data_IF_109648821316
#
_entry.id   IF_109648821316
#
_cell.length_a   1.000
_cell.length_b   1.000
_cell.length_c   1.000
_cell.angle_alpha   90.00
_cell.angle_beta   90.00
_cell.angle_gamma   90.00
#
_symmetry.space_group_name_H-M   'P 1'
#
loop_
_entity.id
_entity.type
_entity.pdbx_description
1 polymer ?
#
# COMPACT_ATOMS: atom_id res chain seq x y z
N UNK A 1 -0.88 -10.92 -16.50
CA UNK A 1 -0.07 -11.33 -15.00
C UNK A 1 -1.31 -11.15 -13.95
N UNK A 2 -1.40 -12.17 -13.16
CA UNK A 2 -2.33 -12.28 -12.25
C UNK A 2 -1.77 -11.59 -10.51
N UNK A 3 -2.46 -10.48 -10.54
CA UNK A 3 -2.19 -9.84 -8.62
C UNK A 3 -2.80 -10.30 -8.18
N UNK A 4 -2.78 -10.30 -6.71
CA UNK A 4 -3.09 -10.12 -5.39
C UNK A 4 -3.20 -8.76 -4.86
N UNK A 5 -4.28 -7.90 -5.00
CA UNK A 5 -4.20 -6.51 -4.43
C UNK A 5 -4.85 -6.79 -3.30
N UNK A 6 -4.07 -5.99 -1.91
CA UNK A 6 -4.22 -6.34 -0.19
C UNK A 6 -4.12 -4.53 0.13
N UNK A 7 -4.92 -3.96 1.13
CA UNK A 7 -4.87 -3.02 1.77
C UNK A 7 -5.16 -2.82 3.25
N UNK A 8 -4.43 -2.32 4.13
CA UNK A 8 -5.56 -1.47 5.29
C UNK A 8 -6.43 -2.95 6.22
N UNK A 9 -4.98 -3.69 6.30
CA UNK A 9 -4.96 -5.12 6.83
C UNK A 9 -5.21 -4.51 8.08
N UNK A 10 -4.64 -3.22 9.11
CA UNK A 10 -4.86 -2.82 10.88
C UNK A 10 -5.15 -4.17 11.36
N UNK A 11 -3.98 -4.89 11.84
CA UNK A 11 -3.66 -5.85 12.44
C UNK A 11 -3.61 -5.55 13.81
N UNK A 12 -4.41 -6.01 14.95
CA UNK A 12 -4.82 -5.40 15.82
C UNK A 12 -5.54 -4.32 16.31
N UNK A 13 -6.44 -4.30 15.54
CA UNK A 13 -7.59 -2.81 15.95
C UNK A 13 -8.37 -3.82 16.76
N UNK A 14 -9.05 -3.15 17.82
CA UNK A 14 -10.31 -3.17 18.46
C UNK A 14 -11.33 -2.82 17.92
N UNK A 15 -12.81 -3.43 17.87
CA UNK A 15 -14.18 -3.02 17.82
C UNK A 15 -14.21 -2.78 19.03
N UNK A 16 -15.16 -1.23 19.65
CA UNK A 16 -15.88 -0.80 20.52
C UNK A 16 -14.69 -1.36 21.72
N UNK A 17 -13.74 -1.64 21.99
CA UNK A 17 -12.64 -2.51 22.83
C UNK A 17 -12.62 -3.60 22.80
N UNK A 18 -13.02 -4.40 21.81
CA UNK A 18 -13.11 -6.17 21.79
C UNK A 18 -12.23 -6.45 20.97
N UNK A 19 -11.79 -7.53 21.12
CA UNK A 19 -10.44 -8.03 20.06
C UNK A 19 -10.84 -8.46 19.12
N UNK A 20 -10.64 -8.54 17.83
CA UNK A 20 -11.07 -8.77 16.22
C UNK A 20 -10.06 -9.70 15.76
N UNK A 21 -8.76 -10.42 16.80
CA UNK A 21 -7.88 -11.21 16.55
C UNK A 21 -8.50 -12.13 15.94
N UNK A 22 -9.47 -13.36 16.32
CA UNK A 22 -9.73 -14.54 15.58
C UNK A 22 -10.60 -14.61 14.27
N UNK A 23 -11.30 -13.35 14.24
CA UNK A 23 -11.54 -12.63 13.04
C UNK A 23 -10.11 -12.25 12.02
N UNK A 24 -9.28 -11.93 11.98
CA UNK A 24 -8.03 -11.09 11.51
C UNK A 24 -7.51 -12.17 11.21
N UNK A 25 -7.04 -13.23 11.94
CA UNK A 25 -6.33 -14.47 11.77
C UNK A 25 -6.84 -15.26 10.77
N UNK A 26 -8.26 -15.81 10.85
CA UNK A 26 -9.24 -16.48 9.79
C UNK A 26 -9.57 -16.05 8.51
N UNK A 27 -8.81 -14.48 8.62
CA UNK A 27 -8.74 -13.51 6.88
C UNK A 27 -7.61 -13.37 6.25
N UNK A 28 -7.03 -13.62 7.26
CA UNK A 28 -5.36 -14.00 6.85
C UNK A 28 -5.28 -15.01 5.83
N UNK A 29 -5.62 -16.22 7.30
CA UNK A 29 -5.50 -17.59 6.77
C UNK A 29 -6.24 -17.65 5.56
N UNK A 30 -7.59 -17.03 5.26
CA UNK A 30 -8.13 -17.57 3.82
C UNK A 30 -7.46 -17.07 2.69
N UNK A 31 -6.98 -15.39 2.71
CA UNK A 31 -6.35 -15.40 1.90
C UNK A 31 -4.90 -15.71 1.54
N UNK A 32 -4.38 -16.30 2.27
CA UNK A 32 -3.48 -17.44 2.01
C UNK A 32 -3.28 -18.87 1.25
N UNK A 33 -4.68 -19.37 1.95
CA UNK A 33 -5.19 -20.28 1.26
C UNK A 33 -5.56 -19.91 -0.33
N UNK A 34 -6.30 -18.97 -0.79
CA UNK A 34 -6.58 -18.24 -2.02
C UNK A 34 -5.23 -17.94 -2.35
N UNK A 35 -4.33 -17.60 -2.16
CA UNK A 35 -2.41 -17.32 -2.95
C UNK A 35 -1.95 -18.99 -2.99
N UNK A 36 -2.86 -19.66 -2.31
CA UNK A 36 -2.05 -21.11 -2.89
C UNK A 36 -2.84 -21.90 -3.62
N UNK A 37 -3.97 -21.60 -4.21
CA UNK A 37 -4.81 -22.05 -4.78
C UNK A 37 -5.16 -21.64 -6.22
N UNK A 38 -4.94 -20.35 -6.30
CA UNK A 38 -5.04 -19.42 -6.93
C UNK A 38 -3.82 -18.86 -8.39
N UNK A 39 -2.63 -18.58 -7.02
CA UNK A 39 -1.16 -18.54 -7.39
C UNK A 39 -0.95 -17.53 -8.21
N UNK A 40 -1.15 -16.50 -7.74
CA UNK A 40 -0.93 -14.74 -8.09
C UNK A 40 0.19 -14.94 -8.61
N UNK A 41 0.90 -14.02 -9.63
CA UNK A 41 2.05 -13.54 -9.83
C UNK A 41 2.72 -12.91 -9.32
N UNK A 42 2.34 -12.01 -8.09
CA UNK A 42 2.56 -11.22 -7.17
C UNK A 42 1.34 -11.01 -6.12
N UNK A 43 1.79 -10.76 -5.43
CA UNK A 43 0.88 -9.86 -3.34
C UNK A 43 1.77 -8.46 -3.09
N UNK A 44 0.54 -7.63 -3.66
CA UNK A 44 0.70 -6.44 -2.90
C UNK A 44 -0.27 -6.00 -2.20
N UNK A 45 0.46 -5.76 -0.62
CA UNK A 45 0.54 -4.99 0.46
C UNK A 45 0.33 -3.78 0.34
N UNK A 46 -0.76 -3.01 0.06
CA UNK A 46 -0.75 -1.53 -0.05
C UNK A 46 -1.13 -0.35 0.98
N UNK A 47 -0.32 -0.82 2.15
CA UNK A 47 -0.24 -0.22 3.26
C UNK A 47 -1.11 -0.69 4.40
N UNK A 48 -0.91 0.56 5.52
CA UNK A 48 -1.59 -0.30 6.70
C UNK A 48 -2.07 -1.57 7.32
N UNK A 49 -0.77 -1.98 7.56
CA UNK A 49 -0.39 -3.77 7.82
C UNK A 49 -0.91 -3.48 9.60
N UNK A 50 -0.51 -2.46 10.45
CA UNK A 50 -0.97 -2.84 11.85
C UNK A 50 -1.91 -1.16 11.88
N UNK A 51 -2.83 -1.59 12.86
CA UNK A 51 -3.58 -0.20 13.43
C UNK A 51 -3.28 0.84 13.93
N UNK A 52 -1.71 0.42 14.81
CA UNK A 52 -1.08 1.37 14.81
C UNK A 52 0.41 1.75 14.98
N UNK A 53 1.26 2.56 14.71
CA UNK A 53 1.96 2.89 14.77
C UNK A 53 3.31 2.00 15.93
N UNK A 54 2.62 1.37 16.88
CA UNK A 54 2.92 0.75 18.29
C UNK A 54 2.18 -0.90 18.44
N UNK A 55 2.29 -1.22 17.50
CA UNK A 55 1.39 -2.54 17.27
C UNK A 55 2.06 -3.36 18.80
N UNK A 56 0.92 -4.07 19.17
CA UNK A 56 1.27 -5.38 20.71
C UNK A 56 2.03 -6.49 19.51
N UNK A 57 2.73 -7.22 20.38
CA UNK A 57 3.66 -8.19 20.19
C UNK A 57 2.64 -9.47 19.50
N UNK A 58 1.67 -9.17 19.79
CA UNK A 58 0.63 -10.07 19.24
C UNK A 58 0.15 -9.75 17.74
N UNK A 59 -0.05 -8.39 17.55
CA UNK A 59 -0.20 -7.81 16.71
C UNK A 59 0.81 -8.49 15.22
N UNK A 60 2.73 -8.36 15.66
CA UNK A 60 3.66 -8.73 14.90
C UNK A 60 3.24 -10.32 14.44
N UNK A 61 3.16 -11.28 15.60
CA UNK A 61 3.13 -12.43 15.51
C UNK A 61 2.07 -13.00 14.22
N UNK A 62 0.96 -12.25 14.28
CA UNK A 62 -0.04 -12.65 13.23
C UNK A 62 0.53 -12.16 11.79
N UNK A 63 1.16 -11.23 11.96
CA UNK A 63 1.23 -10.95 10.51
C UNK A 63 3.12 -11.42 10.07
N UNK A 64 3.93 -12.22 10.83
CA UNK A 64 4.34 -12.79 10.93
C UNK A 64 4.05 -14.28 10.20
N UNK A 65 3.24 -15.16 10.89
CA UNK A 65 2.89 -16.38 10.84
C UNK A 65 1.61 -16.15 8.84
N UNK A 66 1.34 -14.70 8.55
CA UNK A 66 0.75 -14.37 7.85
C UNK A 66 1.93 -14.80 6.68
N UNK A 67 2.84 -13.78 6.45
CA UNK A 67 4.10 -13.77 5.96
C UNK A 67 5.08 -15.64 5.75
N UNK A 68 4.77 -16.07 6.83
CA UNK A 68 5.48 -17.35 7.27
C UNK A 68 4.60 -17.74 5.82
N UNK A 69 3.20 -18.25 5.99
CA UNK A 69 2.49 -18.93 5.05
C UNK A 69 2.02 -18.54 3.66
N UNK A 70 2.63 -17.25 3.29
CA UNK A 70 2.68 -16.86 2.43
C UNK A 70 3.92 -17.33 1.46
N UNK A 71 4.91 -17.44 2.06
CA UNK A 71 6.68 -17.37 1.69
C UNK A 71 6.58 -19.37 1.56
N UNK A 72 5.85 -20.01 2.61
CA UNK A 72 5.24 -21.62 1.85
C UNK A 72 5.13 -21.97 0.79
N UNK A 73 4.79 -21.12 -0.15
CA UNK A 73 3.50 -21.95 -1.18
C UNK A 73 4.57 -21.48 -2.32
N UNK A 74 4.96 -22.70 -3.10
CA UNK A 74 5.79 -23.27 -4.38
C UNK A 74 4.94 -23.36 -5.27
N UNK A 75 5.65 -22.70 -6.66
CA UNK A 75 6.61 -22.16 -6.71
C UNK A 75 6.12 -20.23 -5.65
N UNK A 76 7.40 -19.92 -5.60
CA UNK A 76 7.26 -18.83 -4.44
C UNK A 76 6.78 -17.58 -5.63
N UNK A 77 5.80 -17.03 -4.66
CA UNK A 77 5.38 -15.97 -5.31
C UNK A 77 5.47 -14.76 -4.46
N UNK A 78 6.49 -13.30 -5.11
CA UNK A 78 6.95 -12.25 -4.58
C UNK A 78 5.66 -11.65 -4.17
N UNK A 79 6.00 -11.19 -3.05
CA UNK A 79 4.96 -10.49 -1.83
C UNK A 79 5.55 -8.69 -1.91
N UNK A 80 5.28 -7.78 -2.55
CA UNK A 80 5.48 -6.74 -2.43
C UNK A 80 4.72 -5.79 -1.68
N UNK A 81 5.21 -4.89 -0.60
CA UNK A 81 4.56 -4.27 0.58
C UNK A 81 5.12 -2.64 0.67
N UNK A 82 4.37 -2.04 1.24
CA UNK A 82 4.20 -0.47 1.38
C UNK A 82 3.76 -0.13 2.65
N UNK A 83 4.33 0.76 3.42
CA UNK A 83 3.99 1.38 4.81
C UNK A 83 2.89 2.04 4.55
N UNK A 84 1.84 2.22 5.03
CA UNK A 84 0.54 3.40 5.51
C UNK A 84 0.92 4.08 6.27
N UNK A 85 -0.22 4.90 6.31
CA UNK A 85 0.12 5.77 7.75
C UNK A 85 -0.10 5.76 8.93
N UNK A 86 -0.77 4.11 9.93
CA UNK A 86 -0.54 3.84 10.77
C UNK A 86 0.46 3.48 10.97
N UNK A 87 1.41 2.73 10.23
CA UNK A 87 2.55 2.11 9.89
C UNK A 87 3.91 3.04 10.81
N UNK A 88 4.55 2.32 11.64
CA UNK A 88 6.10 3.17 11.76
C UNK A 88 7.18 2.31 10.72
N UNK A 89 8.06 3.32 10.20
CA UNK A 89 8.70 2.57 8.95
C UNK A 89 9.66 2.18 9.43
N UNK A 90 10.17 2.20 10.76
CA UNK A 90 11.37 2.21 11.53
C UNK A 90 11.12 0.72 12.09
N UNK A 91 10.17 0.51 12.83
CA UNK A 91 9.72 -0.82 13.14
C UNK A 91 9.67 -1.71 11.73
N UNK A 92 8.91 -1.52 10.85
CA UNK A 92 8.53 -2.19 9.73
C UNK A 92 9.92 -2.86 8.74
N UNK A 93 11.08 -1.95 8.69
CA UNK A 93 12.28 -1.93 8.37
C UNK A 93 12.76 -2.72 9.00
N UNK A 94 13.10 -3.45 10.11
CA UNK A 94 13.60 -3.79 10.56
C UNK A 94 14.34 -5.69 10.13
N UNK A 95 13.26 -5.50 9.35
CA UNK A 95 14.15 -7.54 8.87
C UNK A 95 13.97 -7.13 7.36
N UNK A 96 14.04 -5.77 6.83
CA UNK A 96 13.86 -5.71 4.81
C UNK A 96 14.98 -6.69 4.29
N UNK A 97 16.14 -6.36 4.53
CA UNK A 97 17.07 -7.13 3.80
C UNK A 97 17.02 -8.61 4.07
N UNK A 98 16.60 -9.61 5.56
CA UNK A 98 16.04 -10.80 5.28
C UNK A 98 15.41 -11.13 4.60
N UNK A 99 13.86 -10.52 4.44
CA UNK A 99 12.53 -10.60 3.80
C UNK A 99 12.93 -10.97 2.62
N UNK A 100 13.83 -9.95 2.26
CA UNK A 100 13.61 -10.18 0.49
C UNK A 100 14.83 -10.97 -0.28
N UNK A 101 15.26 -11.69 0.99
CA UNK A 101 15.89 -13.24 0.54
C UNK A 101 14.79 -14.62 0.05
N UNK A 102 13.59 -14.10 0.79
CA UNK A 102 11.87 -14.57 0.61
C UNK A 102 11.61 -14.49 -0.45
N UNK A 103 11.75 -13.09 -1.16
CA UNK A 103 11.16 -12.56 -2.44
C UNK A 103 9.99 -12.14 -1.51
N UNK A 104 10.04 -11.43 -0.27
CA UNK A 104 8.98 -10.43 -0.07
C UNK A 104 9.96 -8.99 0.08
N UNK A 105 9.60 -7.78 -0.08
CA UNK A 105 9.60 -6.27 -0.97
C UNK A 105 9.33 -5.64 0.20
N UNK A 106 9.56 -4.63 1.13
CA UNK A 106 8.91 -3.35 1.70
C UNK A 106 9.67 -2.42 1.08
N UNK A 107 8.97 -1.20 0.69
CA UNK A 107 9.78 -0.41 0.85
C UNK A 107 8.67 0.63 2.15
N UNK A 108 9.46 1.67 2.62
CA UNK A 108 9.05 1.55 4.14
C UNK A 108 9.01 3.47 4.08
N UNK A 109 10.12 3.98 3.25
CA UNK A 109 10.75 5.37 3.03
C UNK A 109 10.31 5.80 1.92
N UNK A 110 9.68 7.27 1.81
CA UNK A 110 10.34 7.36 0.31
C UNK A 110 11.54 7.83 0.36
N UNK A 111 12.42 7.86 -0.87
CA UNK A 111 13.41 8.63 -1.19
C UNK A 111 13.79 10.04 -0.52
N UNK A 112 15.23 10.63 0.10
CA UNK A 112 15.50 11.64 0.81
C UNK A 112 16.41 12.00 0.26
N UNK A 113 17.20 11.60 -0.90
CA UNK A 113 18.58 11.79 -1.22
C UNK A 113 18.02 11.87 -2.36
N UNK A 114 19.08 13.53 -3.47
CA UNK A 114 18.39 13.39 -4.50
C UNK A 114 19.24 11.98 -5.80
N UNK A 115 20.30 11.37 -5.16
CA UNK A 115 20.93 9.70 -5.88
C UNK A 115 19.56 8.55 -5.60
N UNK A 116 18.36 8.96 -4.66
CA UNK A 116 17.45 7.80 -4.47
C UNK A 116 16.26 8.11 -5.03
N UNK A 117 15.84 7.27 -5.55
CA UNK A 117 14.71 7.18 -6.11
C UNK A 117 13.51 5.83 -5.17
N UNK A 118 12.18 5.47 -5.92
CA UNK A 118 11.38 4.56 -5.40
C UNK A 118 11.62 3.23 -5.45
N UNK A 119 11.65 2.40 -4.68
CA UNK A 119 11.60 0.78 -4.54
C UNK A 119 11.32 0.41 -5.80
N UNK A 120 12.09 -0.03 -7.00
CA UNK A 120 11.23 -1.03 -8.04
C UNK A 120 11.80 -2.08 -8.64
N UNK A 121 10.59 -2.94 -8.20
CA UNK A 121 10.88 -4.17 -8.11
C UNK A 121 10.21 -5.10 -9.96
N UNK A 122 11.03 -5.44 -10.48
CA UNK A 122 10.91 -5.81 -12.29
C UNK A 122 10.07 -6.82 -12.11
N UNK A 123 8.91 -7.57 -12.76
CA UNK A 123 8.90 -8.83 -12.58
C UNK A 123 8.04 -9.18 -14.17
N UNK A 124 8.34 -10.51 -14.00
CA UNK A 124 7.72 -10.81 -15.84
C UNK A 124 6.46 -11.80 -16.45
N UNK A 125 5.68 -11.39 -17.30
CA UNK A 125 4.95 -12.56 -17.49
C UNK A 125 4.64 -13.18 -18.97
N UNK A 126 4.22 -13.79 -19.69
CA UNK A 126 4.28 -14.04 -20.83
C UNK A 126 4.51 -12.86 -22.05
N UNK A 127 3.67 -11.96 -21.11
CA UNK A 127 3.53 -10.69 -22.50
C UNK A 127 5.31 -9.81 -22.05
N UNK A 128 6.02 -10.21 -21.71
CA UNK A 128 7.33 -9.56 -21.26
C UNK A 128 7.32 -8.82 -19.94
N UNK A 129 8.47 -7.85 -19.77
CA UNK A 129 8.33 -7.55 -17.67
C UNK A 129 7.14 -6.51 -17.40
N UNK A 130 7.33 -6.26 -16.15
CA UNK A 130 6.49 -5.06 -16.12
C UNK A 130 7.32 -4.83 -14.62
N UNK A 131 7.08 -3.31 -14.27
CA UNK A 131 7.79 -2.93 -13.52
C UNK A 131 6.93 -2.12 -12.11
N UNK A 132 7.31 -2.32 -10.90
CA UNK A 132 6.41 -2.46 -9.77
C UNK A 132 7.20 -1.34 -9.33
N UNK A 133 6.58 0.21 -9.00
CA UNK A 133 7.38 1.34 -8.47
C UNK A 133 6.29 1.40 -6.78
N UNK A 134 7.18 1.05 -5.71
CA UNK A 134 6.39 1.08 -4.41
C UNK A 134 6.52 2.08 -3.96
N UNK A 135 5.75 3.09 -3.52
CA UNK A 135 5.35 4.52 -2.96
C UNK A 135 4.76 4.20 -1.43
N UNK A 136 5.68 4.43 -0.69
CA UNK A 136 4.72 4.48 0.88
C UNK A 136 4.09 5.61 1.44
N UNK A 137 3.30 5.74 2.09
CA UNK A 137 2.48 6.68 2.53
C UNK A 137 3.72 8.04 2.84
N UNK A 138 3.09 8.79 1.99
CA UNK A 138 4.23 10.20 1.52
C UNK A 138 3.71 11.14 2.24
N UNK A 139 4.07 11.64 3.22
CA UNK A 139 4.15 13.04 4.21
C UNK A 139 4.76 14.22 3.20
N UNK A 140 4.59 15.47 2.86
CA UNK A 140 5.31 16.50 2.16
C UNK A 140 6.64 17.25 2.82
N UNK A 141 6.43 16.71 4.09
CA UNK A 141 7.86 17.14 4.97
C UNK A 141 8.72 16.30 5.57
N UNK A 142 9.18 14.66 3.68
CA UNK A 142 9.88 13.99 3.71
C UNK A 142 10.27 14.55 2.66
N UNK A 143 10.10 15.39 1.85
CA UNK A 143 11.01 15.45 1.01
C UNK A 143 11.64 16.52 0.77
N UNK A 144 11.51 17.83 2.46
CA UNK A 144 12.10 18.99 2.58
C UNK A 144 13.64 18.71 1.97
N UNK A 145 14.49 17.82 2.54
CA UNK A 145 15.69 17.31 2.22
C UNK A 145 16.09 17.98 0.40
N UNK A 146 15.21 17.40 -0.25
CA UNK A 146 15.47 17.39 -1.85
C UNK A 146 14.74 18.85 -2.18
N UNK A 147 14.42 19.50 -1.39
CA UNK A 147 14.17 21.23 -2.16
C UNK A 147 14.68 22.08 -1.50
N UNK A 148 15.41 22.77 -2.52
CA UNK A 148 16.50 23.56 -2.75
C UNK A 148 16.49 24.87 -1.83
N UNK A 149 14.92 25.27 -1.86
CA UNK A 149 14.73 26.41 -1.42
C UNK A 149 13.72 25.76 0.18
N UNK A 150 13.91 24.80 0.70
CA UNK A 150 12.94 24.55 1.58
C UNK A 150 11.11 24.74 1.68
N UNK A 151 11.23 24.77 0.39
CA UNK A 151 9.46 24.92 -0.35
C UNK A 151 8.41 23.65 0.64
N UNK A 152 6.84 24.74 1.43
CA UNK A 152 6.23 23.80 2.12
C UNK A 152 5.58 22.77 0.87
N UNK A 153 4.96 21.91 0.23
CA UNK A 153 4.37 21.20 -0.73
C UNK A 153 3.03 20.68 0.26
N UNK A 154 1.90 21.14 -0.62
CA UNK A 154 0.74 20.14 -0.72
C UNK A 154 0.83 18.62 -0.94
N UNK A 155 0.28 17.81 -0.32
CA UNK A 155 0.17 16.21 -0.87
C UNK A 155 0.41 16.09 -1.96
N UNK A 156 -0.48 16.59 -3.01
CA UNK A 156 -0.35 16.25 -4.76
C UNK A 156 0.76 16.75 -5.01
N UNK A 157 1.98 18.16 -4.41
CA UNK A 157 2.86 18.71 -5.25
C UNK A 157 4.05 17.55 -4.72
N UNK A 158 3.80 17.28 -3.39
CA UNK A 158 4.76 16.60 -3.44
C UNK A 158 4.88 14.91 -3.92
N UNK A 159 3.49 13.88 -4.05
CA UNK A 159 3.87 12.98 -5.21
C UNK A 159 3.86 13.24 -6.27
N UNK A 160 3.41 14.33 -7.28
CA UNK A 160 3.98 14.54 -8.44
C UNK A 160 5.56 14.92 -8.59
N UNK A 161 6.08 15.77 -7.69
CA UNK A 161 7.21 15.90 -7.57
C UNK A 161 8.08 14.75 -7.31
N UNK A 162 7.93 13.96 -6.53
CA UNK A 162 8.58 12.58 -6.56
C UNK A 162 8.73 11.57 -7.51
N UNK A 163 7.36 11.83 -8.24
CA UNK A 163 7.02 10.72 -9.56
C UNK A 163 7.57 11.46 -10.51
N UNK A 164 8.08 12.65 -10.88
CA UNK A 164 8.80 13.18 -11.45
C UNK A 164 10.08 12.91 -11.65
N UNK A 165 10.86 12.61 -10.51
CA UNK A 165 11.83 12.46 -10.50
C UNK A 165 12.24 11.17 -11.38
N UNK A 166 11.30 10.10 -11.31
CA UNK A 166 11.29 8.26 -11.40
C UNK A 166 12.15 8.67 -13.01
N UNK A 167 12.29 7.29 -13.30
CA UNK A 167 12.62 7.31 -14.54
C UNK A 167 11.47 6.20 -15.51
N UNK A 168 10.22 6.39 -15.46
CA UNK A 168 9.31 5.62 -16.16
C UNK A 168 9.54 5.52 -17.18
N UNK A 169 9.69 4.15 -17.66
CA UNK A 169 9.29 3.60 -19.24
C UNK A 169 8.05 3.39 -19.83
N UNK A 170 7.63 4.29 -20.86
CA UNK A 170 6.02 4.31 -21.13
C UNK A 170 6.23 3.03 -22.32
N UNK A 171 7.06 2.50 -22.19
CA UNK A 171 6.90 1.32 -23.64
C UNK A 171 6.49 -0.13 -22.56
N UNK A 172 7.21 0.00 -21.19
CA UNK A 172 7.12 -1.13 -20.35
C UNK A 172 5.82 -0.94 -20.01
N UNK A 173 5.23 -1.98 -19.20
CA UNK A 173 4.60 -2.23 -18.25
C UNK A 173 4.51 -1.36 -17.19
N UNK A 174 3.38 -0.91 -16.52
CA UNK A 174 4.31 0.10 -14.93
C UNK A 174 2.66 0.09 -14.24
N UNK A 175 3.30 -0.73 -12.94
CA UNK A 175 2.28 -0.69 -11.77
C UNK A 175 2.93 0.11 -10.80
N UNK A 176 1.90 0.95 -9.79
CA UNK A 176 2.26 1.41 -8.72
C UNK A 176 1.70 0.94 -7.24
N UNK A 177 2.45 0.81 -6.38
CA UNK A 177 1.44 0.76 -5.15
C UNK A 177 1.66 1.93 -4.45
N UNK A 178 0.15 2.29 -3.99
CA UNK A 178 0.60 3.41 -2.83
C UNK A 178 -0.41 3.76 -1.88
N UNK A 179 -0.21 4.29 -0.94
CA UNK A 179 -1.63 4.75 0.18
C UNK A 179 -1.40 6.25 0.21
N UNK A 180 -2.40 6.71 -0.23
CA UNK A 180 -2.64 8.10 -0.36
C UNK A 180 -4.22 8.42 -0.44
N UNK A 181 -5.15 9.32 -0.37
CA UNK A 181 -6.11 9.82 -0.24
C UNK A 181 -6.11 10.36 -1.99
N UNK A 182 -6.42 9.61 -3.30
CA UNK A 182 -6.48 10.10 -4.35
C UNK A 182 -8.05 10.44 -5.02
N UNK A 183 -8.36 11.57 -5.72
CA UNK A 183 -9.43 12.16 -6.14
C UNK A 183 -9.35 12.26 -7.34
N UNK A 184 -10.30 12.15 -8.26
CA UNK A 184 -10.89 12.21 -9.66
C UNK A 184 -11.55 13.79 -10.32
N UNK A 185 -10.99 14.40 -10.12
CA UNK A 185 -10.97 16.05 -10.36
C UNK A 185 -11.91 16.49 -9.01
N UNK A 186 -13.23 16.86 -9.17
CA UNK A 186 -14.31 16.81 -8.23
C UNK A 186 -14.80 15.95 -7.77
N UNK A 187 -14.54 14.91 -7.99
CA UNK A 187 -15.55 13.09 -7.80
C UNK A 187 -14.53 12.67 -6.74
N UNK A 188 -15.31 12.96 -5.57
CA UNK A 188 -14.62 12.55 -4.14
C UNK A 188 -15.02 10.74 -3.88
N UNK A 189 -13.63 10.17 -3.61
CA UNK A 189 -14.14 8.87 -3.24
C UNK A 189 -15.14 8.34 -1.97
N UNK A 190 -15.80 7.76 -2.10
CA UNK A 190 -17.01 7.54 -1.34
C UNK A 190 -16.12 6.78 -0.09
N UNK A 191 -15.93 7.31 1.30
CA UNK A 191 -15.39 6.89 2.41
C UNK A 191 -16.55 6.28 4.17
N UNK A 192 -16.05 5.75 4.83
CA UNK A 192 -16.65 4.85 6.08
C UNK A 192 -16.26 6.12 6.71
N UNK A 193 -16.85 4.98 7.99
CA UNK A 193 -16.55 5.57 9.49
C UNK A 193 -15.59 5.44 9.89
N UNK A 194 -15.22 4.69 9.88
CA UNK A 194 -13.74 3.78 10.38
C UNK A 194 -12.27 4.95 9.83
N UNK A 195 -12.72 5.40 8.46
CA UNK A 195 -11.92 6.35 7.58
C UNK A 195 -11.78 7.91 8.21
N UNK A 196 -13.31 8.08 9.47
CA UNK A 196 -13.49 9.49 10.08
C UNK A 196 -12.59 10.42 10.01
N UNK A 197 -11.41 10.12 10.85
CA UNK A 197 -10.34 11.00 11.44
C UNK A 197 -9.43 11.02 10.06
N UNK A 198 -9.74 10.52 9.08
CA UNK A 198 -8.97 11.30 7.58
C UNK A 198 -9.65 11.76 7.36
N UNK A 199 -10.70 11.75 7.09
CA UNK A 199 -11.70 12.84 6.61
C UNK A 199 -11.54 14.58 7.14
N UNK A 200 -11.81 14.24 8.49
CA UNK A 200 -11.59 15.82 9.51
C UNK A 200 -10.14 16.30 9.09
N UNK A 201 -9.15 16.14 8.66
CA UNK A 201 -8.04 16.85 8.55
C UNK A 201 -8.50 17.88 7.27
N UNK A 202 -9.78 18.09 6.54
CA UNK A 202 -10.14 19.24 5.80
C UNK A 202 -9.85 19.55 4.59
N UNK A 203 -9.44 18.20 4.04
CA UNK A 203 -9.25 17.74 2.30
C UNK A 203 -8.02 18.25 1.81
N UNK A 204 -6.72 18.95 2.85
CA UNK A 204 -5.71 19.26 2.97
C UNK A 204 -4.67 18.06 1.58
N UNK A 205 -5.43 16.47 2.43
CA UNK A 205 -4.97 15.46 2.18
C UNK A 205 -5.28 15.04 0.18
N UNK A 206 -5.52 15.55 -0.50
CA UNK A 206 -6.06 15.17 -1.38
C UNK A 206 -5.32 15.16 -2.49
N UNK A 207 -4.97 14.26 -3.65
CA UNK A 207 -4.20 14.00 -4.63
C UNK A 207 -4.85 13.54 -5.79
N UNK A 208 -5.29 14.69 -6.85
CA UNK A 208 -5.86 14.32 -8.34
C UNK A 208 -5.14 12.93 -9.07
N UNK A 209 -5.89 12.17 -9.49
CA UNK A 209 -5.10 10.83 -9.99
C UNK A 209 -4.34 10.76 -10.88
N UNK A 210 -4.37 12.17 -12.10
CA UNK A 210 -4.03 12.27 -13.26
C UNK A 210 -1.62 12.58 -12.41
N UNK A 211 -2.19 12.65 -11.21
CA UNK A 211 -0.52 12.41 -10.95
C UNK A 211 0.10 10.76 -11.51
N UNK A 212 -0.70 10.11 -11.87
CA UNK A 212 -0.60 8.71 -12.02
C UNK A 212 -0.41 7.80 -13.48
N UNK A 213 -0.26 8.88 -14.06
CA UNK A 213 -1.17 8.66 -15.64
C UNK A 213 -0.15 8.32 -16.25
N UNK A 214 1.12 7.98 -15.67
CA UNK A 214 2.47 7.47 -16.70
C UNK A 214 2.46 5.61 -15.92
N UNK A 215 1.52 4.89 -15.68
CA UNK A 215 1.01 3.87 -14.44
C UNK A 215 -0.24 3.11 -15.45
N UNK A 216 0.54 1.70 -15.70
CA UNK A 216 -1.31 1.44 -16.62
C UNK A 216 -2.44 0.75 -15.45
N UNK A 217 -1.66 0.70 -14.28
CA UNK A 217 -2.30 -0.19 -12.84
C UNK A 217 -1.75 0.70 -11.85
N UNK A 218 -2.64 1.00 -11.27
CA UNK A 218 -2.33 1.76 -9.30
C UNK A 218 -3.18 0.90 -8.40
N UNK A 219 -2.66 -0.02 -7.34
CA UNK A 219 -2.85 -0.28 -6.65
C UNK A 219 -2.64 0.43 -5.30
N UNK A 220 -4.53 1.15 -4.66
CA UNK A 220 -3.90 1.76 -4.45
C UNK A 220 -5.06 0.97 -2.69
N UNK A 221 -3.90 1.62 -1.40
CA UNK A 221 -5.15 1.43 -0.31
C UNK A 221 -4.93 2.68 0.43
N UNK A 222 -5.72 2.52 1.83
CA UNK A 222 -6.15 3.75 2.48
C UNK A 222 -7.51 4.25 2.52
N UNK A 223 -8.12 3.73 1.87
CA UNK A 223 -9.66 3.53 2.00
C UNK A 223 -10.43 2.22 1.91
N UNK A 224 -10.99 2.06 2.60
CA UNK A 224 -11.59 0.80 2.89
C UNK A 224 -12.48 0.22 2.45
N UNK A 225 -13.38 1.00 1.68
CA UNK A 225 -14.29 0.33 0.13
C UNK A 225 -13.61 0.43 -1.05
N UNK A 226 -14.34 -1.04 -0.92
CA UNK A 226 -13.55 -1.17 -2.90
C UNK A 226 -13.77 -0.50 -3.68
N UNK A 227 -12.96 0.60 -4.67
CA UNK A 227 -13.69 1.58 -5.40
C UNK A 227 -12.69 2.08 -6.72
N UNK A 228 -12.90 2.21 -7.81
CA UNK A 228 -12.52 2.72 -8.77
C UNK A 228 -12.35 4.51 -8.60
N UNK A 229 -11.22 4.91 -9.29
CA UNK A 229 -10.47 6.58 -8.55
C UNK A 229 -10.51 7.10 -10.38
N UNK A 230 -11.66 7.29 -10.53
CA UNK A 230 -11.11 8.51 -12.28
C UNK A 230 -11.09 6.89 -13.81
N UNK A 231 -10.69 6.39 -13.62
CA UNK A 231 -9.82 5.18 -14.53
C UNK A 231 -10.21 3.36 -13.89
N UNK A 232 -10.77 2.30 -14.59
CA UNK A 232 -10.80 1.28 -14.27
C UNK A 232 -9.34 0.98 -13.69
N UNK A 233 -8.56 1.35 -14.26
CA UNK A 233 -7.11 0.24 -13.31
C UNK A 233 -6.44 1.50 -12.22
N UNK A 234 -7.18 2.34 -12.00
CA UNK A 234 -6.56 3.19 -10.51
C UNK A 234 -7.98 2.52 -9.47
N UNK A 235 -7.36 1.87 -8.56
CA UNK A 235 -7.91 1.09 -7.66
C UNK A 235 -7.96 0.78 -6.41
N UNK A 236 -9.12 1.76 -4.78
CA UNK A 236 -8.48 0.57 -4.10
C UNK A 236 -9.60 -0.28 -3.67
N UNK A 237 -8.34 -1.44 -3.20
CA UNK A 237 -8.83 -2.89 -2.77
C UNK A 237 -10.03 -2.95 -1.50
N UNK A 238 -9.74 -1.43 -0.67
CA UNK A 238 -10.26 -1.95 0.20
C UNK A 238 -9.97 -2.86 1.46
N UNK A 239 -10.59 -2.65 2.65
CA UNK A 239 -10.62 -3.52 3.78
C UNK A 239 -10.56 -5.03 3.12
N UNK A 240 -9.85 -6.25 3.61
CA UNK A 240 -10.49 -7.22 3.77
C UNK A 240 -11.10 -7.67 5.03
N UNK A 241 -10.69 -7.31 6.06
CA UNK A 241 -12.33 -7.58 7.13
C UNK A 241 -13.05 -5.80 7.27
N UNK A 242 -14.11 -5.89 7.32
CA UNK A 242 -14.76 -5.06 7.96
C UNK A 242 -14.74 -4.25 9.25
N UNK A 243 -14.34 -3.55 9.49
CA UNK A 243 -13.77 -2.53 10.78
C UNK A 243 -14.94 -1.53 11.11
N UNK A 244 -16.17 -0.79 10.20
CA UNK A 244 -17.52 -0.48 10.54
C UNK A 244 -18.32 -0.83 9.78
N UNK A 245 -19.42 -0.65 10.22
CA UNK A 245 -21.02 -1.48 9.97
C UNK A 245 -21.17 -0.57 8.56
N UNK A 246 -20.12 0.46 8.40
CA UNK A 246 -20.69 1.76 6.94
C UNK A 246 -20.00 0.59 5.86
N UNK A 247 -19.00 0.09 6.20
CA UNK A 247 -18.45 -0.68 4.68
C UNK A 247 -18.84 -1.64 4.84
N UNK A 248 -20.03 -2.31 5.03
CA UNK A 248 -21.18 -3.27 4.54
C UNK A 248 -22.19 -2.56 3.78
N UNK A 249 -21.75 -2.41 2.49
CA UNK A 249 -22.05 -2.00 1.01
C UNK A 249 -22.16 -3.06 -0.14
#
# INVERSE_FOLDING_TARGET
>A
MKLFHLSDLHIGKLLCGYSLRENQEAVLSQIADYAKAEHPDAILICGDIYDKSAPSGEAYVMFDRFLEALSEIRPRIPVLIIAGNHDSPERLSYASSFLERHSIYLSVFPPVREDEFLKKIELADEYGPVDFYLLPFLKPGYLRPLLPDGSALSYEEAVRFLLSREKIDPKRRNVILSHQFYTAGQSEPETCDSEAAVAMAGGLDKIDVSVLDAFDYAALGHLHGSQRVGRESVRYCGTPYKYSVSEER
#
